data_IF_905055527828
#
_entry.id   IF_905055527828
#
_cell.length_a   1.000
_cell.length_b   1.000
_cell.length_c   1.000
_cell.angle_alpha   90.00
_cell.angle_beta   90.00
_cell.angle_gamma   90.00
#
_symmetry.space_group_name_H-M   'P 1'
#
loop_
_entity.id
_entity.type
_entity.pdbx_description
1 polymer ?
#
# COMPACT_ATOMS: atom_id res chain seq x y z
N UNK A 1 13.04 1.89 10.39
CA UNK A 1 12.36 0.82 9.10
C UNK A 1 10.94 1.05 9.91
N UNK A 2 10.11 1.86 9.31
CA UNK A 2 8.76 1.84 9.54
C UNK A 2 7.71 0.96 8.57
N UNK A 3 7.62 -0.16 10.08
CA UNK A 3 7.23 -1.45 9.74
C UNK A 3 6.17 -1.59 8.87
N UNK A 4 6.07 -2.11 7.58
CA UNK A 4 4.65 -2.38 6.84
C UNK A 4 4.28 -3.57 7.70
N UNK A 5 2.61 -2.85 8.25
CA UNK A 5 2.31 -3.41 9.12
C UNK A 5 0.69 -3.53 8.33
N UNK A 6 0.20 -4.62 8.49
CA UNK A 6 -1.54 -4.42 8.66
C UNK A 6 -2.48 -3.17 9.15
N UNK A 7 -2.99 -2.64 8.34
CA UNK A 7 -3.73 -1.57 9.05
C UNK A 7 -2.62 0.00 8.46
N UNK A 8 -1.92 -0.04 7.84
CA UNK A 8 -0.90 0.82 7.23
C UNK A 8 -1.82 1.51 6.35
N UNK A 9 -1.47 3.03 6.12
CA UNK A 9 -2.28 3.72 5.49
C UNK A 9 -0.66 4.48 4.76
N UNK A 10 -1.14 3.80 3.25
CA UNK A 10 -0.51 3.97 2.20
C UNK A 10 -0.70 5.02 1.35
N UNK A 11 0.11 6.10 -0.38
CA UNK A 11 -0.54 6.78 -1.08
C UNK A 11 0.49 5.49 -2.21
N UNK A 12 -0.34 5.63 -3.13
CA UNK A 12 0.78 4.34 -3.83
C UNK A 12 1.08 6.13 -4.67
N UNK A 13 2.48 5.92 -4.98
CA UNK A 13 3.09 7.11 -5.87
C UNK A 13 3.38 6.81 -7.44
N UNK A 14 3.09 5.30 -7.59
CA UNK A 14 3.21 5.25 -9.15
C UNK A 14 1.89 4.46 -9.53
N UNK A 15 1.86 4.31 -11.09
CA UNK A 15 0.86 3.70 -11.72
C UNK A 15 -0.38 4.13 -12.07
N UNK A 16 -1.66 3.74 -12.29
CA UNK A 16 -2.81 4.35 -13.06
C UNK A 16 -3.33 4.31 -11.55
N UNK A 17 -3.21 4.35 -10.48
CA UNK A 17 -3.83 4.46 -9.15
C UNK A 17 -2.86 5.05 -8.24
N UNK A 18 -2.18 6.19 -8.97
CA UNK A 18 -1.21 7.02 -8.21
C UNK A 18 -1.80 8.14 -7.39
N UNK A 19 -1.59 8.25 -6.62
CA UNK A 19 -2.21 9.89 -5.34
C UNK A 19 -3.46 9.22 -4.76
N UNK A 20 -3.90 7.95 -4.74
CA UNK A 20 -4.91 7.33 -4.28
C UNK A 20 -4.44 6.90 -2.90
N UNK A 21 -5.27 7.26 -1.78
CA UNK A 21 -4.94 6.54 -0.68
C UNK A 21 -5.59 4.98 -0.41
N UNK A 22 -4.65 4.30 0.19
CA UNK A 22 -4.74 2.50 0.18
C UNK A 22 -4.46 2.05 1.91
N UNK A 23 -5.04 1.22 2.08
CA UNK A 23 -4.64 0.62 3.65
C UNK A 23 -3.87 -0.34 3.11
N UNK A 24 -2.63 -1.39 3.59
CA UNK A 24 -2.46 -2.77 4.00
C UNK A 24 -3.08 -3.89 4.22
N UNK A 25 -4.04 -4.74 3.87
CA UNK A 25 -4.53 -5.72 4.22
C UNK A 25 -3.75 -7.06 4.80
N UNK A 26 -2.95 -7.05 4.12
CA UNK A 26 -2.34 -8.70 4.10
C UNK A 26 -0.85 -8.09 3.59
N UNK A 27 0.03 -8.70 4.43
CA UNK A 27 1.96 -9.23 4.11
C UNK A 27 2.17 -10.39 3.01
N UNK A 28 2.19 -10.08 2.00
CA UNK A 28 2.22 -11.66 1.16
C UNK A 28 4.06 -12.01 1.50
N UNK A 29 4.45 -10.74 0.81
CA UNK A 29 5.97 -11.44 1.05
C UNK A 29 6.65 -9.94 1.36
N UNK A 30 7.73 -9.88 1.55
CA UNK A 30 8.87 -8.97 2.14
C UNK A 30 9.07 -8.08 1.13
N UNK A 31 8.75 -8.14 -0.21
CA UNK A 31 8.30 -7.15 -0.95
C UNK A 31 7.18 -6.73 -1.68
N UNK A 32 5.65 -7.33 -1.19
CA UNK A 32 4.52 -7.44 -1.92
C UNK A 32 3.65 -7.43 -0.87
N UNK A 33 2.87 -6.55 -0.43
CA UNK A 33 1.50 -6.08 -0.15
C UNK A 33 0.73 -6.22 -0.34
N UNK A 34 -0.96 -6.67 0.05
CA UNK A 34 -2.05 -6.57 -0.69
C UNK A 34 -2.43 -5.53 -0.20
N UNK A 35 -2.82 -4.68 -0.66
CA UNK A 35 -3.57 -3.44 -0.64
C UNK A 35 -5.05 -2.78 -1.19
N UNK A 36 -5.63 -2.74 -0.45
CA UNK A 36 -7.39 -2.46 -0.27
C UNK A 36 -7.48 -0.72 -0.75
N UNK A 37 -8.08 0.09 -1.13
CA UNK A 37 -8.82 1.70 -0.79
C UNK A 37 -10.11 1.34 -1.35
N UNK A 38 -10.99 2.38 -1.21
CA UNK A 38 -11.77 2.76 -1.64
C UNK A 38 -11.90 3.64 -3.37
N UNK A 39 -10.98 3.65 -3.51
CA UNK A 39 -10.87 4.03 -4.99
C UNK A 39 -9.38 3.15 -5.58
N UNK A 40 -9.09 2.28 -4.98
CA UNK A 40 -8.04 1.30 -5.33
C UNK A 40 -8.55 -0.05 -4.98
N UNK A 41 -8.66 -0.87 -6.27
CA UNK A 41 -8.62 -2.55 -6.09
C UNK A 41 -8.17 -3.22 -5.11
N UNK A 42 -8.86 -4.27 -4.62
CA UNK A 42 -7.97 -5.01 -3.82
C UNK A 42 -6.72 -5.88 -4.70
N UNK A 43 -5.55 -5.69 -5.07
CA UNK A 43 -4.27 -6.23 -5.62
C UNK A 43 -3.34 -5.95 -4.72
N UNK A 44 -2.18 -7.18 -5.41
CA UNK A 44 -0.78 -6.83 -4.67
C UNK A 44 0.12 -5.85 -5.28
N UNK A 45 0.52 -5.11 -4.55
CA UNK A 45 1.31 -4.47 -5.04
C UNK A 45 3.11 -4.19 -4.40
N UNK A 46 3.69 -3.98 -5.19
CA UNK A 46 5.24 -3.59 -3.99
C UNK A 46 5.17 -2.51 -3.35
N UNK A 47 6.10 -3.10 -2.31
CA UNK A 47 6.29 -2.13 -1.38
C UNK A 47 6.95 -0.97 -2.11
N UNK A 48 7.58 -0.95 -2.44
CA UNK A 48 8.27 0.21 -2.93
C UNK A 48 7.52 1.98 -3.73
N UNK A 49 6.96 1.17 -4.05
CA UNK A 49 5.54 2.05 -4.80
C UNK A 49 4.31 2.27 -3.84
N UNK A 50 4.35 2.30 -2.89
CA UNK A 50 4.03 2.68 -1.68
C UNK A 50 4.87 3.52 -0.45
N UNK A 51 4.02 4.14 -0.35
CA UNK A 51 4.74 5.67 0.50
C UNK A 51 3.98 5.80 1.60
N UNK A 52 4.65 5.24 2.62
CA UNK A 52 3.17 4.87 3.90
C UNK A 52 3.06 7.00 4.74
N UNK A 53 1.61 7.29 4.70
CA UNK A 53 1.16 8.49 4.94
C UNK A 53 1.88 8.19 6.36
N UNK A 54 3.01 9.16 7.28
CA UNK A 54 2.53 9.46 9.19
C UNK A 54 1.32 10.27 9.14
N UNK A 55 0.83 9.60 9.78
CA UNK A 55 -0.23 10.65 10.80
C UNK A 55 0.24 9.95 11.68
#
# INVERSE_FOLDING_TARGET
MAAIEVGRKCIKTAGREAGKECEIVAIIDENFVEVKGDEVKNRRCNINHLEPIME
#
